data_IF_562899955701
#
_entry.id   IF_562899955701
#
_cell.length_a   1.000
_cell.length_b   1.000
_cell.length_c   1.000
_cell.angle_alpha   90.00
_cell.angle_beta   90.00
_cell.angle_gamma   90.00
#
_symmetry.space_group_name_H-M   'P 1'
#
loop_
_entity.id
_entity.type
_entity.pdbx_description
1 polymer ?
#
# COMPACT_ATOMS: atom_id res chain seq x y z
N UNK A 1 40.67 -18.22 29.83
CA UNK A 1 39.40 -17.41 30.07
C UNK A 1 39.00 -17.18 28.58
N UNK A 2 38.02 -17.54 28.26
CA UNK A 2 37.14 -17.77 27.49
C UNK A 2 36.26 -16.72 27.10
N UNK A 3 36.39 -15.80 26.67
CA UNK A 3 35.30 -14.48 26.23
C UNK A 3 33.58 -15.01 25.82
N UNK A 4 32.78 -14.51 26.45
CA UNK A 4 31.45 -14.66 25.57
C UNK A 4 31.18 -14.12 24.33
N UNK A 5 30.63 -15.16 23.49
CA UNK A 5 30.41 -14.74 21.94
C UNK A 5 29.41 -14.16 22.47
N UNK A 6 28.80 -12.77 21.80
CA UNK A 6 27.73 -12.44 21.58
C UNK A 6 27.03 -12.78 20.74
N UNK A 7 25.76 -13.42 21.10
CA UNK A 7 24.71 -13.75 20.13
C UNK A 7 23.79 -12.84 19.38
N UNK A 8 24.41 -11.56 18.51
CA UNK A 8 23.31 -10.63 18.14
C UNK A 8 22.51 -11.50 17.19
N UNK A 9 20.80 -11.21 17.26
CA UNK A 9 20.14 -11.29 16.58
C UNK A 9 20.51 -10.40 15.32
N UNK A 10 20.34 -10.22 14.41
CA UNK A 10 20.66 -9.11 13.07
C UNK A 10 19.30 -9.61 11.96
N UNK A 11 17.96 -8.97 12.64
CA UNK A 11 16.60 -8.88 12.17
C UNK A 11 17.31 -8.85 10.44
N UNK A 12 17.60 -9.87 9.67
CA UNK A 12 18.12 -10.03 8.72
C UNK A 12 17.06 -8.70 8.02
N UNK A 13 17.67 -7.88 6.78
CA UNK A 13 16.89 -6.69 6.33
C UNK A 13 15.17 -6.58 6.60
N UNK A 14 14.93 -5.18 6.27
CA UNK A 14 13.67 -5.09 6.45
C UNK A 14 13.03 -5.54 4.98
N UNK A 15 11.95 -6.20 5.21
CA UNK A 15 11.54 -6.63 4.02
C UNK A 15 10.79 -5.73 3.36
N UNK A 16 11.46 -5.97 1.80
CA UNK A 16 11.27 -5.00 0.91
C UNK A 16 9.09 -5.36 1.03
N UNK A 17 8.98 -4.35 1.48
CA UNK A 17 7.69 -4.18 1.00
C UNK A 17 7.33 -3.90 -0.16
N UNK A 18 6.70 -5.37 -1.19
CA UNK A 18 6.47 -4.59 -2.47
C UNK A 18 5.37 -3.87 -2.60
N UNK A 19 5.69 -2.64 -3.06
CA UNK A 19 4.59 -1.56 -3.00
C UNK A 19 3.63 -1.64 -4.57
N UNK A 20 2.44 -1.51 -4.66
CA UNK A 20 2.05 -1.73 -6.06
C UNK A 20 1.96 -0.71 -6.72
N UNK A 21 1.96 -1.22 -8.18
CA UNK A 21 1.88 0.18 -9.41
C UNK A 21 0.89 0.96 -8.65
N UNK A 22 1.27 1.86 -9.68
CA UNK A 22 0.58 3.55 -9.33
C UNK A 22 -1.04 3.29 -10.13
N UNK A 23 -2.44 3.54 -9.18
CA UNK A 23 -3.28 3.20 -9.78
C UNK A 23 -3.94 4.54 -9.33
N UNK A 24 -4.43 4.96 -11.01
CA UNK A 24 -5.46 6.16 -10.79
C UNK A 24 -6.70 6.25 -10.04
N UNK A 25 -7.18 7.10 -9.36
CA UNK A 25 -8.79 7.28 -8.76
C UNK A 25 -9.55 6.97 -10.16
N UNK A 26 -10.46 6.55 -9.99
CA UNK A 26 -11.96 6.57 -10.70
C UNK A 26 -12.85 7.93 -10.34
N UNK A 27 -13.27 8.18 -11.69
CA UNK A 27 -14.17 9.33 -12.02
C UNK A 27 -15.62 8.55 -11.97
N UNK A 28 -16.42 9.27 -10.91
CA UNK A 28 -18.04 8.90 -11.17
C UNK A 28 -18.69 10.20 -12.21
N UNK A 29 -19.24 9.69 -12.61
CA UNK A 29 -19.93 10.31 -14.10
C UNK A 29 -21.46 10.31 -13.97
N UNK A 30 -22.44 10.85 -14.60
CA UNK A 30 -23.98 11.01 -14.76
C UNK A 30 -24.75 9.68 -15.13
N UNK A 31 -23.93 9.00 -15.63
CA UNK A 31 -24.41 7.86 -16.53
C UNK A 31 -24.57 6.84 -15.25
N UNK A 32 -23.93 6.17 -14.55
CA UNK A 32 -23.66 5.48 -13.61
C UNK A 32 -24.43 5.38 -12.91
N UNK A 33 -25.39 4.01 -12.44
CA UNK A 33 -26.39 3.84 -11.40
C UNK A 33 -25.88 3.83 -9.80
N UNK A 34 -26.75 4.44 -8.84
CA UNK A 34 -26.04 4.41 -7.35
C UNK A 34 -25.38 3.43 -6.96
N UNK A 35 -25.25 2.35 -7.09
CA UNK A 35 -24.71 0.92 -7.17
C UNK A 35 -22.87 1.14 -7.27
N UNK A 36 -23.11 1.95 -9.03
CA UNK A 36 -21.65 2.25 -9.42
C UNK A 36 -20.58 3.09 -8.97
N UNK A 37 -21.49 4.37 -8.50
CA UNK A 37 -21.41 5.40 -7.84
C UNK A 37 -20.68 4.86 -6.13
N UNK A 38 -21.16 4.11 -5.84
CA UNK A 38 -21.03 3.78 -4.68
C UNK A 38 -19.90 2.54 -4.69
N UNK A 39 -19.54 1.47 -5.68
CA UNK A 39 -18.44 0.67 -6.09
C UNK A 39 -17.31 1.83 -6.08
N UNK A 40 -17.05 2.80 -7.05
CA UNK A 40 -16.30 3.60 -7.12
C UNK A 40 -15.28 4.60 -5.95
N UNK A 41 -16.42 5.17 -5.09
CA UNK A 41 -16.10 5.59 -3.65
C UNK A 41 -15.42 4.32 -2.97
N UNK A 42 -15.86 3.34 -2.71
CA UNK A 42 -15.01 2.42 -2.32
C UNK A 42 -14.30 1.85 -2.44
N UNK A 43 -13.80 1.66 -3.93
CA UNK A 43 -12.64 1.28 -4.29
C UNK A 43 -11.55 2.60 -4.21
N UNK A 44 -12.14 4.12 -4.47
CA UNK A 44 -10.89 5.49 -4.04
C UNK A 44 -10.62 5.18 -3.24
N UNK A 45 -11.37 4.99 -1.81
CA UNK A 45 -11.20 4.79 -0.77
C UNK A 45 -10.19 3.93 -0.58
N UNK A 46 -10.29 2.54 -0.16
CA UNK A 46 -9.14 1.81 -0.47
C UNK A 46 -7.62 2.33 -1.46
N UNK A 47 -7.93 2.59 -2.80
CA UNK A 47 -6.55 3.03 -3.39
C UNK A 47 -5.93 4.44 -2.61
N UNK A 48 -6.71 5.45 -2.19
CA UNK A 48 -5.87 6.24 -1.17
C UNK A 48 -5.29 5.77 0.33
N UNK A 49 -6.13 4.49 0.95
CA UNK A 49 -5.73 4.21 1.62
C UNK A 49 -4.51 3.36 1.51
N UNK A 50 -3.97 2.59 0.95
CA UNK A 50 -2.70 1.81 0.78
C UNK A 50 -1.49 3.16 0.22
N UNK A 51 -2.47 3.78 -0.82
CA UNK A 51 -1.23 4.98 -0.99
C UNK A 51 -0.61 5.50 0.12
N UNK A 52 -1.35 6.38 0.99
CA UNK A 52 -1.34 7.10 2.49
C UNK A 52 -0.58 6.08 3.47
N UNK A 53 -0.40 4.93 3.27
CA UNK A 53 0.65 3.97 4.13
C UNK A 53 1.52 3.67 3.31
N UNK A 54 2.24 4.25 2.21
CA UNK A 54 3.26 3.78 1.46
C UNK A 54 3.36 2.82 0.74
N UNK A 55 2.12 2.05 0.67
CA UNK A 55 2.31 0.47 -0.33
C UNK A 55 1.52 0.72 -1.78
N UNK A 56 2.01 1.87 -2.15
CA UNK A 56 1.81 1.89 -3.00
C UNK A 56 3.42 3.10 -3.76
N UNK A 57 2.99 2.60 -5.05
CA UNK A 57 4.55 3.35 -5.97
C UNK A 57 4.34 4.98 -6.18
N UNK A 58 5.08 5.66 -6.32
CA UNK A 58 5.10 7.03 -6.71
C UNK A 58 4.24 7.18 -8.48
N UNK A 59 3.53 8.06 -8.65
CA UNK A 59 3.35 8.74 -9.59
C UNK A 59 4.27 9.12 -10.71
N UNK A 60 5.26 8.60 -11.60
CA UNK A 60 6.32 8.76 -12.40
C UNK A 60 5.71 10.02 -12.98
#
# INVERSE_FOLDING_TARGET
>A
MNEPQKVGWETGGSAKEDKIEYVSLQRINDKMSASEKAGVKIWNTMVNWIRDHGGMEEKE
#
